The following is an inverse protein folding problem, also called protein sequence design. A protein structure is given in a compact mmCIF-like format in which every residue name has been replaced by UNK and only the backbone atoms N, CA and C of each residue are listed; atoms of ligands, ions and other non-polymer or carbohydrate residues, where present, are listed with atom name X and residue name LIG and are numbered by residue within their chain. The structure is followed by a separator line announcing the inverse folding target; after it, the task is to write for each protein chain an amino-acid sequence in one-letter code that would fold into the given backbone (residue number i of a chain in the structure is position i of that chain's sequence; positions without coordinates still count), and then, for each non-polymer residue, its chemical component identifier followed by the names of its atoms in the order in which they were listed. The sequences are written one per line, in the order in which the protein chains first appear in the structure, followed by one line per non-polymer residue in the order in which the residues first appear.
data_IF_732904794019
#
_entry.id   IF_732904794019
#
_cell.length_a   1.000
_cell.length_b   1.000
_cell.length_c   1.000
_cell.angle_alpha   90.00
_cell.angle_beta   90.00
_cell.angle_gamma   90.00
#
_symmetry.space_group_name_H-M   'P 1'
#
loop_
_entity.id
_entity.type
_entity.pdbx_description
1 polymer ?
#
# COMPACT_ATOMS: atom_id res chain seq x y z
N UNK A 1 -4.92 20.77 -2.07
CA UNK A 1 -4.69 20.30 -3.48
C UNK A 1 -6.01 20.40 -4.06
N UNK A 2 -6.33 21.73 -5.08
CA UNK A 2 -8.26 21.54 -5.42
C UNK A 2 -8.35 20.70 -6.24
N UNK A 3 -7.04 20.57 -7.43
CA UNK A 3 -7.26 19.51 -8.45
C UNK A 3 -7.17 17.81 -7.98
N UNK A 4 -6.55 17.57 -7.04
CA UNK A 4 -6.44 16.11 -6.86
C UNK A 4 -7.44 15.86 -7.04
N UNK A 5 -7.27 14.36 -8.24
CA UNK A 5 -8.31 13.69 -8.54
C UNK A 5 -7.98 11.79 -7.60
N UNK A 6 -6.84 11.82 -8.01
CA UNK A 6 -6.53 10.14 -7.39
C UNK A 6 -4.90 10.19 -6.57
N UNK A 7 -5.27 9.66 -5.43
CA UNK A 7 -4.46 9.37 -4.14
C UNK A 7 -4.31 8.19 -4.31
N UNK A 8 -3.07 7.71 -4.49
CA UNK A 8 -2.60 6.14 -3.57
C UNK A 8 -1.68 5.91 -2.72
N UNK A 9 -1.93 5.61 -1.58
CA UNK A 9 -1.14 5.28 -0.27
C UNK A 9 -1.10 4.03 0.00
N UNK A 10 0.36 3.47 0.14
CA UNK A 10 0.62 1.94 -0.06
C UNK A 10 1.00 1.68 1.22
N UNK A 11 0.88 0.94 2.72
CA UNK A 11 1.31 0.44 3.29
C UNK A 11 1.95 1.55 3.97
N UNK A 12 1.34 2.57 4.32
CA UNK A 12 1.85 3.59 5.10
C UNK A 12 1.07 4.05 6.59
N UNK A 13 2.06 4.37 7.39
CA UNK A 13 1.50 5.13 8.48
C UNK A 13 0.41 5.81 9.05
N UNK A 14 -0.68 5.74 7.95
CA UNK A 14 -1.86 7.29 7.62
C UNK A 14 -3.24 6.92 8.97
N UNK A 15 -3.23 8.03 9.61
CA UNK A 15 -3.81 7.83 10.68
C UNK A 15 -5.65 8.21 10.37
N UNK A 16 -6.27 8.01 11.05
CA UNK A 16 -7.64 8.87 10.76
C UNK A 16 -7.46 10.33 10.55
N UNK A 17 -7.20 10.75 11.47
CA UNK A 17 -6.85 12.30 10.97
C UNK A 17 -5.86 12.68 10.04
N UNK A 18 -5.22 12.44 9.91
CA UNK A 18 -4.14 12.16 7.79
C UNK A 18 -5.00 12.17 7.00
N UNK A 19 -6.16 10.95 7.56
CA UNK A 19 -7.20 10.65 6.31
C UNK A 19 -8.61 11.77 5.94
N UNK A 20 -9.06 12.28 7.38
CA UNK A 20 -9.50 13.74 7.04
C UNK A 20 -8.80 14.61 6.84
N UNK A 21 -7.97 14.94 7.09
CA UNK A 21 -7.15 16.08 6.39
C UNK A 21 -6.85 16.13 5.09
N UNK A 22 -6.79 14.83 4.30
CA UNK A 22 -7.17 14.58 3.06
C UNK A 22 -8.35 15.05 2.65
N UNK A 23 -9.29 14.27 3.12
CA UNK A 23 -10.73 14.48 2.52
C UNK A 23 -10.81 16.24 2.79
N UNK A 24 -11.20 16.74 3.24
CA UNK A 24 -11.03 18.42 3.85
C UNK A 24 -10.04 18.90 2.78
N UNK A 25 -9.24 19.30 2.32
CA UNK A 25 -7.43 19.36 1.73
C UNK A 25 -7.80 19.30 0.03
N UNK A 26 -8.60 18.15 0.14
CA UNK A 26 -8.72 17.26 -1.57
C UNK A 26 -10.29 17.43 -2.36
N UNK A 27 -10.67 18.44 -2.60
CA UNK A 27 -12.46 18.66 -2.48
C UNK A 27 -12.80 17.72 -4.05
N UNK A 28 -11.67 17.41 -5.02
CA UNK A 28 -12.22 16.55 -5.91
C UNK A 28 -11.39 15.55 -6.19
N UNK A 29 -10.98 14.64 -4.74
CA UNK A 29 -10.82 13.38 -5.09
C UNK A 29 -11.88 12.32 -5.22
N UNK A 30 -11.71 11.77 -6.33
CA UNK A 30 -12.07 10.53 -6.97
C UNK A 30 -11.94 9.32 -6.45
N UNK A 31 -10.60 9.43 -6.61
CA UNK A 31 -9.61 7.79 -6.23
C UNK A 31 -9.08 7.85 -4.87
N UNK A 32 -9.14 6.68 -4.09
CA UNK A 32 -8.71 6.90 -3.49
C UNK A 32 -8.12 5.24 -2.75
N UNK A 33 -6.75 4.64 -2.68
CA UNK A 33 -6.62 3.77 -2.46
C UNK A 33 -5.41 3.68 -0.81
N UNK A 34 -6.00 2.84 -0.07
CA UNK A 34 -5.46 2.25 1.03
C UNK A 34 -4.96 1.51 1.50
N UNK A 35 -4.51 0.77 0.05
CA UNK A 35 -4.31 -0.83 0.49
C UNK A 35 -2.91 -1.18 1.83
N UNK A 36 -2.76 -2.81 2.06
CA UNK A 36 -1.80 -2.26 3.36
C UNK A 36 -1.73 -1.21 4.34
N UNK A 37 -2.94 0.49 4.35
CA UNK A 37 -2.79 0.85 5.45
C UNK A 37 -3.38 0.51 6.58
N UNK A 38 -2.71 -0.15 7.30
CA UNK A 38 -4.16 -1.28 8.27
C UNK A 38 -4.09 -0.69 9.70
N UNK A 39 -3.87 1.17 9.41
CA UNK A 39 -3.73 1.60 10.93
C UNK A 39 -5.24 2.42 10.79
N UNK A 40 -5.67 2.49 9.25
CA UNK A 40 -6.76 3.06 9.44
C UNK A 40 -8.09 1.96 9.15
N UNK A 41 -9.50 2.14 9.66
CA UNK A 41 -10.65 1.50 9.82
C UNK A 41 -11.43 2.51 9.39
N UNK A 42 -12.18 1.93 8.14
CA UNK A 42 -13.23 2.47 7.42
C UNK A 42 -14.21 2.21 8.26
N UNK A 43 -14.74 3.21 9.39
CA UNK A 43 -16.34 2.71 10.21
C UNK A 43 -16.66 3.91 10.54
N UNK A 44 -18.26 4.12 10.75
CA UNK A 44 -18.90 5.07 10.81
C UNK A 44 -19.06 6.02 9.94
N UNK A 45 -18.09 7.26 10.78
CA UNK A 45 -18.45 8.36 10.05
C UNK A 45 -17.35 8.66 8.62
N UNK A 46 -15.75 7.99 9.09
CA UNK A 46 -15.39 7.97 7.64
C UNK A 46 -15.88 6.57 6.78
N UNK A 47 -16.39 6.31 6.84
CA UNK A 47 -16.99 4.84 6.22
C UNK A 47 -17.94 6.40 5.04
N UNK A 48 -18.92 6.78 5.81
CA UNK A 48 -19.86 7.58 4.96
C UNK A 48 -18.96 8.48 4.17
N UNK A 49 -18.14 9.32 4.85
CA UNK A 49 -17.67 10.09 4.06
C UNK A 49 -16.73 9.93 2.98
N UNK A 50 -16.20 8.44 3.00
CA UNK A 50 -15.55 8.51 1.74
C UNK A 50 -16.56 7.67 0.61
N UNK A 51 -17.81 7.44 1.06
CA UNK A 51 -18.15 6.85 0.64
C UNK A 51 -19.21 7.54 -0.42
N UNK A 52 -19.51 9.00 0.19
CA UNK A 52 -20.32 9.94 -0.33
C UNK A 52 -19.17 10.99 -1.06
N UNK A 53 -18.14 10.92 -1.21
CA UNK A 53 -16.87 11.85 -1.85
C UNK A 53 -16.17 11.21 -2.84
N UNK A 54 -15.55 9.87 -2.35
CA UNK A 54 -14.74 9.04 -3.25
C UNK A 54 -15.46 7.74 -4.03
N UNK A 55 -15.81 8.25 -5.38
CA UNK A 55 -16.18 7.34 -6.70
C UNK A 55 -15.20 5.60 -6.43
N UNK A 56 -14.22 5.40 -6.17
CA UNK A 56 -13.42 4.46 -6.26
C UNK A 56 -12.54 4.00 -5.16
N UNK A 57 -13.03 3.61 -3.69
CA UNK A 57 -12.33 3.30 -2.71
C UNK A 57 -11.36 1.45 -2.88
N UNK A 58 -10.42 1.76 -2.61
CA UNK A 58 -9.70 0.76 -2.41
C UNK A 58 -9.32 0.42 -0.44
N UNK A 59 -9.71 -0.56 -0.05
CA UNK A 59 -9.74 -0.30 1.41
C UNK A 59 -8.17 -1.19 1.73
N UNK A 60 -8.18 -0.89 3.12
CA UNK A 60 -6.21 -1.65 3.72
C UNK A 60 -6.39 -3.08 2.99
N UNK A 61 -7.42 -3.59 3.45
CA UNK A 61 -7.55 -5.31 3.66
C UNK A 61 -7.80 -5.94 1.85
N UNK A 62 -7.98 -5.03 0.38
CA UNK A 62 -8.37 -4.92 -0.41
C UNK A 62 -6.72 -5.98 -1.30
N UNK A 63 -7.42 -6.78 -2.08
CA UNK A 63 -6.12 -7.39 -2.66
C UNK A 63 -5.65 -6.34 -3.42
N UNK A 64 -4.08 -6.73 -3.92
CA UNK A 64 -2.70 -6.09 -4.41
C UNK A 64 -2.54 -6.69 -5.42
N UNK A 65 -3.48 -8.42 -5.74
CA UNK A 65 -2.71 -8.85 -7.11
C UNK A 65 -3.23 -8.54 -8.43
N UNK A 66 -3.90 -6.72 -8.60
CA UNK A 66 -3.89 -6.25 -9.93
C UNK A 66 -2.40 -4.93 -9.82
N UNK A 67 -1.59 -5.24 -9.15
CA UNK A 67 -0.63 -4.89 -9.12
C UNK A 67 0.24 -5.75 -9.63
N UNK A 68 0.98 -5.31 -11.18
CA UNK A 68 1.67 -6.58 -11.83
C UNK A 68 2.97 -6.85 -11.08
N UNK A 69 3.77 -7.92 -10.62
CA UNK A 69 4.60 -8.46 -10.50
C UNK A 69 5.88 -7.66 -11.35
N UNK A 70 4.97 -7.78 -12.34
CA UNK A 70 6.22 -7.41 -13.78
C UNK A 70 6.82 -6.03 -13.84
N UNK A 71 6.01 -5.18 -12.85
CA UNK A 71 6.39 -3.71 -12.86
C UNK A 71 7.33 -3.37 -11.84
N UNK A 72 8.08 -4.48 -11.01
CA UNK A 72 9.39 -4.45 -10.46
C UNK A 72 10.17 -5.27 -11.16
N UNK A 73 10.10 -6.55 -11.64
CA UNK A 73 11.06 -7.41 -12.72
C UNK A 73 10.99 -7.03 -13.74
N UNK A 74 10.81 -5.84 -14.32
CA UNK A 74 10.74 -4.77 -15.78
C UNK A 74 12.05 -4.85 -15.99
N UNK A 75 12.78 -4.18 -14.37
CA UNK A 75 14.25 -3.28 -14.74
C UNK A 75 15.46 -3.74 -14.32
N UNK A 76 15.15 -5.50 -14.15
CA UNK A 76 16.04 -6.13 -14.11
C UNK A 76 16.66 -7.43 -15.12
N UNK A 77 16.67 -6.85 -16.12
CA UNK A 77 17.26 -7.46 -17.70
C UNK A 77 18.68 -7.34 -17.66
N UNK A 78 19.37 -7.20 -17.11
CA UNK A 78 20.73 -7.12 -17.30
C UNK A 78 21.57 -7.93 -16.09
N UNK A 79 20.96 -8.50 -15.36
CA UNK A 79 21.46 -8.84 -13.93
C UNK A 79 21.45 -10.64 -13.93
N UNK A 80 22.29 -11.10 -14.05
CA UNK A 80 23.01 -12.27 -14.16
C UNK A 80 22.48 -13.62 -13.36
N UNK A 81 21.97 -14.53 -13.93
CA UNK A 81 20.63 -15.30 -13.28
C UNK A 81 21.92 -16.43 -12.18
N UNK A 82 21.44 -16.06 -10.92
CA UNK A 82 21.50 -17.19 -9.48
C UNK A 82 20.93 -17.16 -8.95
N UNK A 83 19.84 -16.11 -8.31
CA UNK A 83 19.22 -16.13 -7.35
C UNK A 83 17.74 -16.72 -7.13
N UNK A 84 17.33 -17.86 -6.48
CA UNK A 84 16.21 -18.35 -6.82
C UNK A 84 15.04 -17.47 -6.05
N UNK A 85 14.10 -18.32 -6.77
CA UNK A 85 12.48 -18.16 -6.15
C UNK A 85 12.46 -17.87 -4.78
N UNK A 86 12.01 -16.58 -4.16
CA UNK A 86 11.96 -16.12 -3.22
C UNK A 86 10.23 -16.00 -3.19
N UNK A 87 9.16 -16.93 -3.36
CA UNK A 87 7.65 -17.24 -3.41
C UNK A 87 7.60 -16.29 -1.62
N UNK A 88 7.69 -15.11 -1.39
CA UNK A 88 7.04 -14.16 -0.53
C UNK A 88 5.68 -14.86 -0.03
N UNK A 89 6.10 -16.38 0.85
CA UNK A 89 4.95 -16.71 1.76
C UNK A 89 5.28 -15.85 3.24
N UNK A 90 4.05 -16.12 3.41
CA UNK A 90 4.21 -15.17 5.09
C UNK A 90 4.57 -16.09 5.96
N UNK A 91 5.47 -15.20 6.92
CA UNK A 91 6.17 -15.54 7.74
C UNK A 91 5.71 -16.74 8.44
N UNK A 92 6.50 -17.79 8.73
CA UNK A 92 6.63 -18.75 9.41
C UNK A 92 8.08 -18.73 10.05
N UNK A 93 8.64 -18.45 11.20
CA UNK A 93 9.72 -18.37 11.85
C UNK A 93 11.23 -18.06 11.36
N UNK A 94 11.86 -16.76 11.62
CA UNK A 94 13.21 -16.12 11.57
C UNK A 94 13.77 -16.74 12.72
N UNK A 95 14.62 -17.79 12.45
CA UNK A 95 15.63 -17.47 13.29
C UNK A 95 16.72 -16.60 13.36
N UNK A 96 17.05 -15.70 14.13
CA UNK A 96 18.33 -14.90 14.45
C UNK A 96 19.43 -15.67 14.15
N UNK A 97 19.66 -15.39 12.54
CA UNK A 97 21.63 -15.95 12.54
C UNK A 97 22.08 -14.93 11.62
N UNK A 98 22.80 -13.93 11.44
CA UNK A 98 23.78 -13.50 10.81
C UNK A 98 25.01 -13.16 12.34
N UNK A 99 25.99 -13.02 12.67
CA UNK A 99 27.36 -13.18 11.81
C UNK A 99 28.23 -14.34 12.14
N UNK A 100 29.02 -14.59 10.81
CA UNK A 100 30.49 -15.36 11.31
C UNK A 100 31.33 -13.83 10.24
N UNK A 101 31.97 -13.30 11.12
CA UNK A 101 33.13 -12.67 10.79
C UNK A 101 33.91 -13.50 10.27
N UNK A 102 34.70 -13.48 9.45
CA UNK A 102 35.67 -14.48 9.02
C UNK A 102 37.33 -13.41 9.14
N UNK A 103 38.26 -14.45 9.27
CA UNK A 103 39.37 -14.51 9.71
C UNK A 103 40.18 -15.71 9.04
#
# INVERSE_FOLDING_TARGET
MPELRHLQLYGNGLTKTGLNAILDGCPHLEHLDLRECFNIDLVGDLEKRCSERIGVLRRPNDSTADFPLAMFLECESDYDSDYTDYTYGYDRDFPFASEFHGD
#
